data_IF_226707670259
#
_entry.id   IF_226707670259
#
_cell.length_a   1.000
_cell.length_b   1.000
_cell.length_c   1.000
_cell.angle_alpha   90.00
_cell.angle_beta   90.00
_cell.angle_gamma   90.00
#
_symmetry.space_group_name_H-M   'P 1'
#
loop_
_entity.id
_entity.type
_entity.pdbx_description
1 polymer ?
#
# COMPACT_ATOMS: atom_id res chain seq x y z
N UNK A 1 15.79 43.93 -50.59
CA UNK A 1 16.43 43.00 -49.71
C UNK A 1 15.98 43.29 -47.63
N UNK A 2 16.00 44.47 -47.63
CA UNK A 2 15.63 44.09 -46.06
C UNK A 2 14.23 44.34 -46.00
N UNK A 3 13.32 44.16 -46.35
CA UNK A 3 11.62 43.31 -46.15
C UNK A 3 11.67 41.81 -46.38
N UNK A 4 12.79 41.25 -47.05
CA UNK A 4 12.77 39.63 -46.41
C UNK A 4 13.69 39.06 -45.47
N UNK A 5 14.59 40.15 -45.14
CA UNK A 5 15.45 40.44 -43.85
C UNK A 5 14.67 39.84 -42.65
N UNK A 6 13.77 40.83 -42.78
CA UNK A 6 12.82 41.32 -41.49
C UNK A 6 11.72 40.14 -41.11
N UNK A 7 11.01 39.92 -42.46
CA UNK A 7 10.15 38.79 -42.59
C UNK A 7 10.67 37.19 -42.32
N UNK A 8 11.63 37.20 -42.57
CA UNK A 8 12.71 36.15 -41.79
C UNK A 8 12.78 36.15 -40.76
N UNK A 9 13.61 37.27 -39.94
CA UNK A 9 13.93 37.49 -38.66
C UNK A 9 12.69 37.53 -37.76
N UNK A 10 11.23 37.61 -37.79
CA UNK A 10 9.57 37.55 -37.38
C UNK A 10 9.40 36.51 -37.70
N UNK A 11 9.31 35.66 -38.42
CA UNK A 11 9.27 33.98 -38.57
C UNK A 11 10.34 33.46 -37.36
N UNK A 12 11.51 33.39 -37.40
CA UNK A 12 12.33 32.77 -36.55
C UNK A 12 11.83 33.31 -35.11
N UNK A 13 11.60 34.25 -34.69
CA UNK A 13 11.44 34.84 -33.57
C UNK A 13 9.67 33.93 -32.84
N UNK A 14 8.87 33.90 -34.27
CA UNK A 14 7.52 33.11 -33.92
C UNK A 14 7.96 31.73 -34.06
N UNK A 15 8.55 31.31 -34.23
CA UNK A 15 9.33 29.64 -34.46
C UNK A 15 10.09 29.64 -32.64
N UNK A 16 10.73 30.36 -32.24
CA UNK A 16 11.07 30.32 -30.76
C UNK A 16 10.32 30.66 -29.82
N UNK A 17 9.43 31.39 -29.89
CA UNK A 17 8.14 31.78 -28.57
C UNK A 17 7.49 30.22 -29.18
N UNK A 18 7.09 29.51 -29.92
CA UNK A 18 6.31 28.19 -30.07
C UNK A 18 6.76 27.33 -29.50
N UNK A 19 8.07 27.42 -29.67
CA UNK A 19 9.13 26.05 -28.90
C UNK A 19 9.20 26.39 -27.41
N UNK A 20 9.60 27.66 -27.26
CA UNK A 20 9.25 27.81 -25.47
C UNK A 20 7.41 27.72 -25.00
N UNK A 21 6.70 27.94 -25.69
CA UNK A 21 5.37 27.73 -25.44
C UNK A 21 4.87 26.48 -24.87
N UNK A 22 5.55 25.56 -26.26
CA UNK A 22 5.64 23.94 -26.16
C UNK A 22 5.99 23.74 -24.98
N UNK A 23 7.09 24.13 -24.75
CA UNK A 23 8.39 23.55 -23.70
C UNK A 23 7.81 24.18 -22.20
N UNK A 24 7.19 25.61 -22.12
CA UNK A 24 6.64 25.35 -20.81
C UNK A 24 5.26 24.65 -20.93
N UNK A 25 4.24 24.34 -21.30
CA UNK A 25 3.17 23.47 -21.96
C UNK A 25 3.43 21.99 -21.04
N UNK A 26 4.95 21.64 -22.08
CA UNK A 26 4.88 20.23 -21.41
C UNK A 26 5.61 20.23 -19.99
N UNK A 27 6.15 21.35 -19.62
CA UNK A 27 7.06 21.53 -18.23
C UNK A 27 6.21 21.64 -17.62
N UNK A 28 5.21 22.64 -17.59
CA UNK A 28 3.57 22.48 -16.39
C UNK A 28 3.07 21.27 -16.51
N UNK A 29 2.60 20.69 -17.41
CA UNK A 29 2.17 19.09 -17.03
C UNK A 29 2.98 18.04 -16.76
N UNK A 30 4.32 18.16 -16.46
CA UNK A 30 5.14 17.54 -15.95
C UNK A 30 4.91 17.56 -14.53
N UNK A 31 5.23 18.71 -14.20
CA UNK A 31 4.77 19.25 -12.70
C UNK A 31 3.55 19.36 -11.88
N UNK A 32 2.59 18.79 -12.68
CA UNK A 32 1.36 18.20 -12.04
C UNK A 32 1.05 16.68 -12.07
N UNK A 33 1.62 15.83 -12.52
CA UNK A 33 2.34 14.44 -12.46
C UNK A 33 2.40 13.74 -11.27
N UNK A 34 3.44 14.93 -10.40
CA UNK A 34 3.98 13.94 -9.41
C UNK A 34 4.28 14.95 -8.28
N UNK A 35 2.97 15.49 -7.86
CA UNK A 35 2.58 16.00 -6.51
C UNK A 35 2.88 14.65 -5.82
N UNK A 36 3.60 14.75 -4.42
CA UNK A 36 3.54 13.83 -3.58
C UNK A 36 2.34 13.96 -3.02
N UNK A 37 1.69 12.30 -2.56
CA UNK A 37 0.61 12.21 -1.94
C UNK A 37 -0.04 12.89 -0.88
N UNK A 38 -0.48 13.91 -0.63
CA UNK A 38 -0.94 14.39 1.02
C UNK A 38 -1.45 13.51 1.69
N UNK A 39 -1.02 13.81 2.86
CA UNK A 39 -0.69 13.18 4.16
C UNK A 39 -2.62 12.12 4.33
N UNK A 40 -3.75 12.70 3.73
CA UNK A 40 -5.15 12.51 3.75
C UNK A 40 -5.35 12.02 2.40
N UNK A 41 -4.64 11.59 1.33
CA UNK A 41 -4.57 11.38 0.08
C UNK A 41 -4.99 9.69 0.25
N UNK A 42 -5.79 9.40 -0.37
CA UNK A 42 -6.03 7.46 -0.51
C UNK A 42 -4.41 6.73 -1.50
N UNK A 43 -4.26 6.43 -1.23
CA UNK A 43 -2.90 5.56 -2.08
C UNK A 43 -3.01 4.23 -1.71
N UNK A 44 -2.37 3.40 -2.95
CA UNK A 44 -2.31 2.01 -2.56
C UNK A 44 -0.67 1.41 -2.77
N UNK A 45 -0.14 0.58 -1.91
CA UNK A 45 1.13 0.39 -2.51
C UNK A 45 1.41 -1.78 -1.72
N UNK A 46 2.12 -2.31 -2.96
CA UNK A 46 2.68 -3.43 -2.76
C UNK A 46 3.70 -3.14 -2.05
N UNK A 47 3.56 -4.37 -1.04
CA UNK A 47 5.44 -4.42 -0.35
C UNK A 47 5.52 -5.70 0.03
N UNK A 48 7.01 -6.22 -0.67
CA UNK A 48 7.53 -7.55 0.30
C UNK A 48 8.42 -7.33 1.34
N UNK A 49 8.19 -8.23 2.23
CA UNK A 49 9.01 -8.22 3.39
C UNK A 49 10.22 -9.57 3.33
N UNK A 50 11.46 -9.74 3.39
CA UNK A 50 11.99 -10.50 3.76
C UNK A 50 12.93 -10.34 5.07
N UNK A 51 13.19 -11.90 5.35
CA UNK A 51 13.71 -12.72 6.56
C UNK A 51 13.27 -13.38 7.22
N UNK A 52 13.03 -14.26 8.60
CA UNK A 52 12.38 -14.82 9.15
C UNK A 52 10.97 -14.61 9.53
N UNK A 53 9.70 -14.33 8.51
CA UNK A 53 8.76 -14.05 8.33
C UNK A 53 7.64 -15.29 8.45
N UNK A 54 7.59 -16.78 7.79
CA UNK A 54 6.89 -17.52 7.91
C UNK A 54 6.86 -18.25 9.07
N UNK A 55 5.75 -19.03 9.34
CA UNK A 55 5.33 -19.85 10.23
C UNK A 55 5.54 -19.20 12.06
N UNK A 56 6.10 -18.04 11.95
CA UNK A 56 5.89 -16.98 13.16
C UNK A 56 5.16 -16.14 13.37
N UNK A 57 3.85 -16.57 12.39
CA UNK A 57 2.62 -15.58 13.08
C UNK A 57 2.74 -14.39 11.93
N UNK A 58 3.08 -13.90 11.35
CA UNK A 58 3.66 -12.40 10.56
C UNK A 58 2.52 -12.27 9.85
N UNK A 59 1.64 -12.84 9.25
CA UNK A 59 0.57 -12.72 8.61
C UNK A 59 -0.51 -12.42 9.22
N UNK A 60 -0.66 -12.81 10.58
CA UNK A 60 -1.82 -12.43 11.77
C UNK A 60 -1.32 -11.29 12.08
N UNK A 61 -0.06 -10.54 12.33
CA UNK A 61 0.46 -9.51 12.54
C UNK A 61 -0.22 -8.34 11.79
N UNK A 62 0.12 -8.74 10.06
CA UNK A 62 -0.10 -7.87 9.12
C UNK A 62 -1.64 -7.75 8.89
N UNK A 63 -2.55 -8.82 9.57
CA UNK A 63 -4.08 -8.50 9.29
C UNK A 63 -4.27 -7.90 10.62
N UNK A 64 -3.62 -8.09 11.82
CA UNK A 64 -3.69 -6.81 12.92
C UNK A 64 -3.83 -5.59 12.56
N UNK A 65 -2.62 -5.27 11.93
CA UNK A 65 -2.14 -3.70 11.37
C UNK A 65 -3.57 -3.04 10.35
N UNK A 66 -4.04 -3.98 9.65
CA UNK A 66 -4.83 -4.02 8.44
C UNK A 66 -5.97 -3.43 9.52
N UNK A 67 -6.47 -4.34 9.93
CA UNK A 67 -7.50 -3.98 11.03
C UNK A 67 -7.31 -2.69 11.63
N UNK A 68 -6.13 -2.39 12.50
CA UNK A 68 -5.85 -1.24 13.37
C UNK A 68 -6.08 0.09 12.52
N UNK A 69 -5.15 -0.07 11.70
CA UNK A 69 -5.57 1.15 10.35
C UNK A 69 -6.55 1.25 9.62
N UNK A 70 -7.16 0.20 9.71
CA UNK A 70 -8.67 0.43 8.50
C UNK A 70 -8.08 0.35 6.86
N UNK A 71 -6.96 -0.61 6.80
CA UNK A 71 -6.24 -0.74 5.35
C UNK A 71 -6.95 -1.82 4.33
N UNK A 72 -7.24 -1.91 3.53
CA UNK A 72 -7.70 -2.56 2.27
C UNK A 72 -6.48 -3.29 1.71
N UNK A 73 -7.09 -4.76 0.89
CA UNK A 73 -5.79 -5.31 0.44
C UNK A 73 -5.58 -6.59 0.78
N UNK A 74 -4.47 -7.70 1.02
CA UNK A 74 -4.52 -8.45 1.01
C UNK A 74 -2.81 -8.92 1.48
N UNK A 75 -2.89 -10.02 1.82
CA UNK A 75 -1.22 -10.64 2.40
C UNK A 75 -1.46 -12.27 1.97
N UNK A 76 -0.19 -12.35 1.11
CA UNK A 76 0.02 -14.15 1.22
C UNK A 76 1.63 -13.92 1.55
N UNK A 77 2.03 -15.98 2.00
CA UNK A 77 3.64 -16.30 2.10
C UNK A 77 3.59 -16.76 0.49
N UNK A 78 4.75 -16.01 -0.10
CA UNK A 78 5.34 -17.01 -1.05
C UNK A 78 6.07 -17.97 -1.14
N UNK A 79 6.66 -18.89 -1.86
CA UNK A 79 7.31 -20.35 -2.06
C UNK A 79 8.52 -20.17 -1.61
N UNK A 80 9.07 -18.91 -1.66
CA UNK A 80 10.85 -18.40 -1.92
C UNK A 80 11.01 -17.80 -0.18
N UNK A 81 10.27 -17.93 0.36
CA UNK A 81 10.09 -17.68 2.29
C UNK A 81 9.99 -16.27 2.38
N UNK A 82 9.21 -15.54 1.13
CA UNK A 82 9.04 -13.98 1.60
C UNK A 82 7.78 -13.36 1.58
N UNK A 83 7.29 -13.19 2.28
CA UNK A 83 5.43 -12.32 2.35
C UNK A 83 5.70 -10.72 1.38
N UNK A 84 4.23 -11.32 0.62
CA UNK A 84 4.02 -10.05 -0.13
C UNK A 84 2.61 -9.69 0.83
N UNK A 85 3.09 -8.28 0.28
CA UNK A 85 1.01 -7.56 0.85
C UNK A 85 0.72 -6.81 -0.28
N UNK A 86 -0.27 -6.04 -0.41
CA UNK A 86 -1.28 -5.15 -0.42
C UNK A 86 -1.74 -4.05 0.42
N UNK A 87 -1.42 -2.71 0.82
CA UNK A 87 -2.56 -2.06 1.05
C UNK A 87 -2.73 -1.04 0.74
N UNK A 88 -3.76 -0.70 0.98
CA UNK A 88 -4.92 0.46 0.46
C UNK A 88 -5.45 1.05 1.01
N UNK A 89 -5.17 3.07 1.66
CA UNK A 89 -5.88 3.58 2.66
C UNK A 89 -5.22 4.92 2.59
N UNK A 90 -5.72 5.80 3.52
CA UNK A 90 -4.88 7.11 3.53
C UNK A 90 -3.62 6.73 3.66
N UNK A 91 -2.56 7.43 3.07
CA UNK A 91 -1.34 7.53 3.16
C UNK A 91 -0.49 7.19 5.14
N UNK A 92 -1.02 8.50 5.70
CA UNK A 92 -0.75 8.39 6.83
C UNK A 92 -0.78 7.49 7.49
N UNK A 93 -2.02 6.46 7.20
CA UNK A 93 -2.34 4.91 7.82
C UNK A 93 -1.64 4.14 7.50
N UNK A 94 -1.21 4.24 6.18
CA UNK A 94 -0.20 3.17 5.41
C UNK A 94 1.29 3.55 6.12
N UNK A 95 2.11 4.63 6.25
CA UNK A 95 3.14 4.91 6.67
C UNK A 95 3.08 4.68 8.31
N UNK A 96 2.15 4.91 8.97
CA UNK A 96 2.03 4.32 10.39
C UNK A 96 1.90 2.47 10.81
N UNK A 97 1.28 1.79 9.58
CA UNK A 97 1.35 0.72 9.47
C UNK A 97 2.71 -0.14 8.86
N UNK A 98 3.60 0.49 7.89
CA UNK A 98 4.88 0.04 7.46
C UNK A 98 5.74 0.27 8.77
N UNK A 99 5.29 1.59 9.34
CA UNK A 99 6.75 1.96 10.52
C UNK A 99 6.40 0.89 11.80
N UNK A 100 5.24 -0.15 11.72
CA UNK A 100 4.92 -0.87 13.05
C UNK A 100 5.67 -2.25 12.74
N UNK A 101 6.29 -2.98 11.12
CA UNK A 101 6.42 -3.60 10.43
C UNK A 101 7.69 -4.52 11.23
N UNK A 102 9.04 -3.06 11.24
CA UNK A 102 10.68 -4.13 11.66
C UNK A 102 10.73 -4.60 13.03
N UNK A 103 9.45 -3.74 13.83
CA UNK A 103 9.19 -4.04 15.56
C UNK A 103 7.97 -4.71 15.77
N UNK A 104 7.58 -5.58 14.73
CA UNK A 104 6.27 -6.31 15.06
C UNK A 104 6.56 -7.25 16.84
N UNK A 105 4.89 -7.57 17.13
CA UNK A 105 5.40 -8.15 18.65
C UNK A 105 5.06 -9.99 17.85
N UNK A 106 6.09 -10.29 16.94
CA UNK A 106 5.87 -11.49 16.30
C UNK A 106 7.84 -12.00 17.12
N UNK A 107 7.56 -13.61 16.81
CA UNK A 107 9.29 -13.75 16.75
C UNK A 107 9.69 -13.90 15.26
N UNK A 108 9.15 -13.33 14.66
CA UNK A 108 9.60 -12.54 13.50
C UNK A 108 10.66 -11.85 12.97
N UNK A 109 11.51 -12.11 12.56
CA UNK A 109 12.81 -11.36 12.18
C UNK A 109 12.77 -10.48 10.73
N UNK A 110 12.39 -9.13 11.10
CA UNK A 110 12.67 -8.47 9.42
C UNK A 110 13.89 -8.48 9.07
N UNK A 111 14.20 -8.83 7.63
CA UNK A 111 15.39 -8.36 7.16
C UNK A 111 15.61 -7.21 6.40
N UNK A 112 14.36 -7.03 5.55
CA UNK A 112 13.76 -5.81 4.58
C UNK A 112 12.61 -6.11 4.58
N UNK A 113 12.04 -4.44 4.65
CA UNK A 113 10.47 -4.17 3.83
C UNK A 113 10.94 -3.41 2.55
N UNK A 114 10.40 -3.95 1.26
CA UNK A 114 10.00 -2.89 0.04
C UNK A 114 8.92 -2.66 -0.45
N UNK A 115 8.52 -1.39 -1.03
CA UNK A 115 7.25 -1.61 -1.22
C UNK A 115 7.52 -0.18 -2.56
N UNK A 116 5.72 -0.28 -2.78
CA UNK A 116 5.91 0.25 -4.45
C UNK A 116 4.80 1.13 -4.46
N UNK A 117 4.30 2.16 -4.91
CA UNK A 117 3.20 2.53 -5.49
C UNK A 117 2.37 1.89 -6.27
N UNK A 118 1.34 2.05 -6.05
CA UNK A 118 0.31 0.90 -7.20
C UNK A 118 -0.79 1.69 -7.48
N UNK A 119 -1.73 1.35 -8.75
CA UNK A 119 -2.98 2.67 -8.79
C UNK A 119 -4.25 2.03 -7.31
N UNK A 120 -4.87 2.60 -6.79
CA UNK A 120 -6.22 2.89 -6.55
C UNK A 120 -6.97 1.70 -6.99
N UNK A 121 -7.17 1.21 -6.02
CA UNK A 121 -8.81 0.36 -6.58
C UNK A 121 -10.03 1.00 -5.71
N UNK A 122 -10.61 1.84 -6.39
CA UNK A 122 -12.08 2.10 -5.72
C UNK A 122 -12.96 0.94 -4.97
N UNK A 123 -13.38 -0.13 -5.90
CA UNK A 123 -14.01 -1.01 -4.73
C UNK A 123 -13.19 -1.95 -3.70
N UNK A 124 -12.38 -1.98 -3.85
CA UNK A 124 -11.61 -2.71 -2.67
C UNK A 124 -11.84 -2.04 -1.41
N UNK A 125 -12.83 -2.85 -0.39
CA UNK A 125 -13.17 -2.38 0.75
C UNK A 125 -12.82 -3.58 2.24
N UNK A 126 -11.82 -4.84 1.42
CA UNK A 126 -11.77 -5.70 2.01
C UNK A 126 -10.14 -5.71 2.55
N UNK A 127 -9.52 -6.17 3.67
CA UNK A 127 -8.60 -7.23 3.63
C UNK A 127 -8.21 -8.61 3.95
N UNK A 128 -7.40 -8.85 3.07
CA UNK A 128 -7.25 -10.73 3.10
C UNK A 128 -6.12 -11.34 2.91
N UNK A 129 -6.43 -12.56 4.60
CA UNK A 129 -5.15 -12.79 4.32
C UNK A 129 -5.12 -14.21 3.82
N UNK A 130 -4.17 -14.15 2.48
CA UNK A 130 -4.52 -15.67 1.93
C UNK A 130 -3.96 -17.11 2.23
N UNK A 131 -4.76 -17.83 2.27
CA UNK A 131 -4.47 -19.23 2.33
C UNK A 131 -3.81 -19.51 3.76
N UNK A 132 -4.45 -19.02 5.03
CA UNK A 132 -4.27 -18.88 6.48
C UNK A 132 -4.14 -20.50 7.15
N UNK A 133 -3.13 -20.49 7.44
CA UNK A 133 -2.93 -21.52 8.27
C UNK A 133 -2.44 -21.40 10.21
N UNK A 134 -2.98 -22.46 10.93
CA UNK A 134 -2.15 -22.10 12.37
C UNK A 134 -1.44 -23.33 12.94
N UNK A 135 -0.41 -23.38 13.10
CA UNK A 135 0.18 -24.58 13.66
C UNK A 135 -0.22 -24.70 15.30
N UNK A 136 -0.12 -23.78 15.74
CA UNK A 136 -0.22 -23.44 17.27
C UNK A 136 -1.86 -23.56 17.68
N UNK A 137 -2.52 -23.65 16.61
CA UNK A 137 -4.41 -24.32 16.50
C UNK A 137 -4.38 -25.19 16.68
N UNK A 138 -3.77 -26.10 15.74
CA UNK A 138 -4.20 -27.31 14.53
C UNK A 138 -4.86 -26.89 13.79
N UNK A 139 -4.51 -25.81 13.06
CA UNK A 139 -5.53 -25.88 11.82
C UNK A 139 -4.32 -25.68 10.28
N UNK A 140 -4.39 -27.06 9.48
CA UNK A 140 -3.88 -26.91 8.78
C UNK A 140 -4.40 -26.65 7.43
N UNK A 141 -5.33 -26.45 7.36
CA UNK A 141 -6.47 -26.59 6.42
C UNK A 141 -6.56 -24.87 5.77
N UNK A 142 -5.53 -24.70 4.43
CA UNK A 142 -5.94 -23.31 4.05
C UNK A 142 -6.30 -22.47 3.70
N UNK A 143 -7.47 -21.38 4.62
CA UNK A 143 -8.38 -20.60 4.77
C UNK A 143 -8.32 -19.09 4.09
N UNK A 144 -8.65 -18.30 3.73
CA UNK A 144 -9.32 -17.42 3.76
C UNK A 144 -9.44 -16.45 4.81
N UNK A 145 -8.60 -15.51 5.64
CA UNK A 145 -9.32 -14.29 6.75
C UNK A 145 -9.20 -13.22 6.39
N UNK A 146 -10.71 -13.12 6.25
CA UNK A 146 -11.40 -11.53 5.58
C UNK A 146 -11.72 -10.14 6.66
N UNK A 147 -11.06 -9.76 6.73
CA UNK A 147 -12.02 -8.34 7.30
C UNK A 147 -12.29 -7.00 6.21
N UNK A 148 -13.83 -6.58 6.75
CA UNK A 148 -14.28 -5.60 6.01
C UNK A 148 -13.78 -4.26 6.41
N UNK A 149 -13.66 -3.40 5.83
CA UNK A 149 -13.23 -1.94 6.11
C UNK A 149 -14.29 -1.45 6.89
N UNK A 150 -14.13 -0.88 8.44
CA UNK A 150 -15.06 0.39 9.02
C UNK A 150 -15.50 1.45 8.10
N UNK A 151 -16.58 2.12 8.27
CA UNK A 151 -16.88 3.63 7.38
C UNK A 151 -16.47 4.20 7.68
N UNK A 152 -15.82 4.79 9.33
CA UNK A 152 -15.24 5.74 9.87
C UNK A 152 -14.16 6.02 9.32
N UNK A 153 -13.54 5.07 8.55
CA UNK A 153 -12.08 4.99 8.81
C UNK A 153 -11.11 5.11 10.33
N UNK A 154 -11.42 4.66 11.08
CA UNK A 154 -11.13 5.10 12.50
C UNK A 154 -9.92 4.15 12.75
N UNK A 155 -8.69 4.97 13.18
CA UNK A 155 -7.65 3.97 13.35
C UNK A 155 -7.97 3.52 15.03
N UNK A 156 -8.50 2.27 15.31
CA UNK A 156 -8.24 2.07 16.38
C UNK A 156 -6.94 1.30 17.67
N UNK A 157 -7.27 1.23 18.83
CA UNK A 157 -5.96 0.45 19.50
C UNK A 157 -5.69 -0.49 19.10
N UNK A 158 -4.14 -1.05 18.98
CA UNK A 158 -4.11 -2.84 19.26
C UNK A 158 -4.56 -3.24 20.06
N UNK A 159 -4.89 -3.08 21.09
CA UNK A 159 -5.93 -4.13 21.40
C UNK A 159 -7.43 -4.67 21.16
N UNK A 160 -8.02 -3.51 20.80
CA UNK A 160 -9.23 -3.40 19.79
C UNK A 160 -9.36 -4.60 18.83
N UNK A 161 -7.71 -4.20 17.62
CA UNK A 161 -7.76 -4.78 16.69
C UNK A 161 -7.62 -6.33 17.14
N UNK A 162 -6.64 -6.78 17.63
CA UNK A 162 -6.32 -7.85 18.38
C UNK A 162 -7.65 -8.99 18.79
N UNK A 163 -8.70 -7.52 19.26
CA UNK A 163 -10.31 -8.49 19.56
C UNK A 163 -10.66 -8.88 18.27
N UNK A 164 -10.55 -8.00 17.30
CA UNK A 164 -11.65 -8.18 16.33
C UNK A 164 -11.00 -9.43 15.37
N UNK A 165 -9.27 -9.62 15.65
CA UNK A 165 -8.63 -11.08 14.92
C UNK A 165 -9.33 -11.90 15.71
N UNK A 166 -9.30 -11.98 17.18
CA UNK A 166 -9.65 -12.81 17.51
C UNK A 166 -10.90 -13.61 17.53
N UNK A 167 -12.00 -12.99 17.27
CA UNK A 167 -13.78 -12.88 16.35
C UNK A 167 -13.53 -13.22 15.32
N UNK A 168 -12.61 -13.04 14.38
CA UNK A 168 -12.61 -13.28 12.75
C UNK A 168 -12.27 -14.77 13.40
N UNK A 169 -11.21 -15.67 13.85
CA UNK A 169 -10.61 -16.66 13.81
C UNK A 169 -11.24 -17.39 14.84
N UNK A 170 -12.12 -17.00 15.53
CA UNK A 170 -13.06 -17.78 16.09
C UNK A 170 -13.62 -19.12 15.62
N UNK A 171 -14.88 -18.60 14.65
CA UNK A 171 -15.16 -19.62 14.27
C UNK A 171 -14.79 -20.70 13.26
N UNK A 172 -13.83 -20.78 12.60
CA UNK A 172 -12.44 -21.42 12.13
C UNK A 172 -11.97 -22.65 13.32
N UNK A 173 -11.45 -21.96 14.08
CA UNK A 173 -10.77 -23.05 15.27
C UNK A 173 -11.14 -23.32 16.48
N UNK A 174 -12.41 -22.41 16.40
CA UNK A 174 -13.17 -23.20 17.78
C UNK A 174 -12.57 -22.56 19.12
N UNK A 175 -13.22 -22.20 20.05
CA UNK A 175 -12.52 -21.88 21.32
C UNK A 175 -11.53 -22.33 21.94
N UNK A 176 -10.39 -21.99 22.29
CA UNK A 176 -9.18 -22.44 22.42
C UNK A 176 -9.18 -21.87 24.61
#
# INVERSE_FOLDING_TARGET
MIAYTVKHLLKQFSLVIIVLAIALFVFQNVALADKPPTKDSVVAVTGTVTGNVQQVGFRAFLFKLAIQYNLAGWDQNLSDGTVEFIWQGKQSRIDQAIAQIPTGDTSAIVTQVLTKSIPVNPELNTFVVRGWTSVSRHYFKPTDLTFTLRDDNSVISAKAAQKIYKNTIRPIVGDE
#
